data_IF_249683684587
#
_entry.id   IF_249683684587
#
_cell.length_a   1.000
_cell.length_b   1.000
_cell.length_c   1.000
_cell.angle_alpha   90.00
_cell.angle_beta   90.00
_cell.angle_gamma   90.00
#
_symmetry.space_group_name_H-M   'P 1'
#
loop_
_entity.id
_entity.type
_entity.pdbx_description
1 polymer ?
#
# COMPACT_ATOMS: atom_id res chain seq x y z
N UNK A 1 1.50 3.57 13.09
CA UNK A 1 1.92 5.03 13.18
C UNK A 1 2.48 5.48 12.01
N UNK A 2 1.56 6.71 11.45
CA UNK A 2 2.11 7.39 10.01
C UNK A 2 3.49 7.57 10.32
N UNK A 3 4.58 8.30 11.11
CA UNK A 3 5.45 8.03 11.62
C UNK A 3 6.36 6.92 11.72
N UNK A 4 5.98 5.88 11.55
CA UNK A 4 6.39 4.47 11.35
C UNK A 4 7.11 4.42 10.21
N UNK A 5 8.80 4.22 10.13
CA UNK A 5 9.31 3.24 9.11
C UNK A 5 8.19 2.57 8.46
N UNK A 6 8.26 2.25 7.10
CA UNK A 6 7.46 1.25 6.68
C UNK A 6 8.57 -0.07 6.64
N UNK A 7 8.67 -0.98 5.88
CA UNK A 7 9.17 -2.44 5.72
C UNK A 7 10.28 -1.81 4.90
N UNK A 8 10.30 -1.35 4.46
CA UNK A 8 11.84 -0.60 3.38
C UNK A 8 12.66 -0.28 4.24
N UNK A 9 12.61 0.51 5.48
CA UNK A 9 13.82 0.60 6.05
C UNK A 9 13.78 -0.57 7.14
N UNK A 10 13.26 -1.46 7.85
CA UNK A 10 13.84 -2.37 8.05
C UNK A 10 14.65 -3.85 7.15
N UNK A 11 14.47 -3.28 6.12
CA UNK A 11 15.38 -3.68 5.12
C UNK A 11 16.18 -3.23 4.54
N UNK A 12 16.64 -2.32 5.05
CA UNK A 12 17.54 -1.00 4.49
C UNK A 12 17.42 -0.80 2.92
N UNK A 13 16.20 -0.49 2.61
CA UNK A 13 16.16 -0.14 0.91
C UNK A 13 15.12 0.88 0.42
N UNK A 14 15.63 2.15 1.84
CA UNK A 14 14.85 3.55 1.78
C UNK A 14 15.76 4.42 0.75
N UNK A 15 16.64 3.98 0.24
CA UNK A 15 17.55 4.81 -0.60
C UNK A 15 16.80 4.79 -2.25
N UNK A 16 16.27 3.71 -2.42
CA UNK A 16 15.55 3.17 -4.01
C UNK A 16 14.26 2.85 -3.78
N UNK A 17 13.55 3.67 -4.44
CA UNK A 17 11.88 2.54 -4.06
C UNK A 17 11.85 2.16 -5.04
N UNK A 18 12.34 1.96 -6.01
CA UNK A 18 12.11 0.48 -7.16
C UNK A 18 12.80 -0.76 -6.35
N UNK A 19 13.44 -0.16 -5.84
CA UNK A 19 13.91 -1.69 -4.79
C UNK A 19 12.62 -2.83 -3.78
N UNK A 20 12.11 -1.92 -3.38
CA UNK A 20 10.66 -1.72 -2.57
C UNK A 20 10.07 -2.77 -3.87
N UNK A 21 9.56 -1.80 -4.66
CA UNK A 21 8.45 -2.15 -5.47
C UNK A 21 9.20 -3.33 -6.11
N UNK A 22 10.38 -3.65 -6.54
CA UNK A 22 10.78 -5.43 -7.13
C UNK A 22 10.39 -6.47 -6.06
N UNK A 23 10.46 -5.53 -4.55
CA UNK A 23 10.54 -6.62 -3.15
C UNK A 23 9.03 -6.96 -3.16
N UNK A 24 8.01 -5.85 -3.07
CA UNK A 24 6.64 -6.05 -3.22
C UNK A 24 6.27 -7.23 -4.13
N UNK A 25 6.80 -7.08 -5.84
CA UNK A 25 6.76 -8.07 -6.92
C UNK A 25 6.86 -9.36 -6.43
N UNK A 26 8.07 -9.62 -6.11
CA UNK A 26 8.50 -10.92 -5.49
C UNK A 26 7.80 -11.80 -4.61
N UNK A 27 7.49 -10.68 -3.11
CA UNK A 27 6.01 -11.53 -2.58
C UNK A 27 4.76 -12.23 -3.41
N UNK A 28 4.33 -10.94 -4.00
CA UNK A 28 2.96 -11.82 -4.45
C UNK A 28 3.70 -12.79 -5.69
N UNK A 29 4.62 -13.08 -5.80
CA UNK A 29 5.08 -14.74 -6.19
C UNK A 29 5.75 -15.38 -5.31
N UNK A 30 6.09 -15.05 -4.45
CA UNK A 30 6.73 -15.95 -3.38
C UNK A 30 5.24 -16.38 -2.24
N UNK A 31 4.35 -15.83 -1.81
CA UNK A 31 3.53 -15.85 -0.86
C UNK A 31 2.20 -15.97 -1.67
N UNK A 32 1.22 -17.20 -1.72
CA UNK A 32 0.58 -18.21 -2.62
C UNK A 32 -0.68 -16.75 -2.36
N UNK A 33 -1.43 -16.42 -1.40
CA UNK A 33 -2.47 -15.48 -1.91
C UNK A 33 -2.18 -14.21 -1.22
N UNK A 34 -0.78 -13.85 -1.68
CA UNK A 34 -0.66 -12.38 -1.60
C UNK A 34 -1.10 -11.77 -2.96
N UNK A 35 -1.72 -11.10 -3.74
CA UNK A 35 -2.38 -10.92 -4.81
C UNK A 35 -1.85 -9.78 -4.79
N UNK A 36 -2.08 -8.91 -3.87
CA UNK A 36 -0.94 -7.15 -3.87
C UNK A 36 0.01 -6.61 -2.55
N UNK A 37 0.65 -6.22 -2.87
CA UNK A 37 1.64 -5.32 -2.04
C UNK A 37 2.17 -4.12 -2.27
N UNK A 38 2.41 -2.90 -1.11
CA UNK A 38 3.07 -1.68 -1.84
C UNK A 38 3.88 -1.33 -0.37
N UNK A 39 5.15 -1.37 -0.40
CA UNK A 39 5.69 -1.19 0.70
C UNK A 39 6.84 -0.33 1.00
N UNK A 40 6.08 0.95 -0.01
CA UNK A 40 7.00 2.32 0.44
C UNK A 40 6.12 3.60 0.38
N UNK A 41 4.54 3.57 -0.16
CA UNK A 41 3.83 4.34 -0.08
C UNK A 41 3.26 4.90 1.35
N UNK A 42 2.89 5.47 1.80
CA UNK A 42 2.19 6.30 3.48
C UNK A 42 0.75 6.46 2.42
N UNK A 43 -0.30 5.53 3.45
CA UNK A 43 -1.32 5.54 2.91
C UNK A 43 -2.88 4.30 4.21
N UNK A 44 -3.86 4.41 3.55
CA UNK A 44 -4.59 3.41 4.35
C UNK A 44 -5.30 2.53 3.32
N UNK A 45 -6.44 1.44 3.64
CA UNK A 45 -7.04 0.68 3.09
C UNK A 45 -8.32 1.52 3.48
N UNK A 46 -9.66 1.71 1.83
CA UNK A 46 -10.32 2.20 2.30
C UNK A 46 -11.50 0.88 1.95
N UNK A 47 -12.03 0.50 3.27
CA UNK A 47 -13.04 -0.30 2.51
C UNK A 47 -15.09 -0.41 2.57
N UNK A 48 -15.19 -0.46 1.70
CA UNK A 48 -16.75 -0.12 1.55
C UNK A 48 -17.78 -1.73 1.72
N UNK A 49 -18.75 -1.46 2.27
CA UNK A 49 -19.42 -2.81 2.42
C UNK A 49 -20.70 -2.29 1.81
N UNK A 50 -21.49 -2.97 1.47
CA UNK A 50 -22.75 -2.79 0.34
C UNK A 50 -23.58 -4.36 1.00
N UNK A 51 -25.33 -4.73 0.87
CA UNK A 51 -25.62 -5.50 0.96
C UNK A 51 -25.24 -6.99 -0.11
N UNK A 52 -24.33 -6.05 -1.45
CA UNK A 52 -24.24 -7.07 -2.59
C UNK A 52 -22.33 -7.57 -2.33
N UNK A 53 -22.00 -6.83 -1.16
CA UNK A 53 -20.38 -7.58 -1.31
C UNK A 53 -19.57 -6.42 -0.90
N UNK A 54 -18.09 -6.12 -0.99
CA UNK A 54 -17.26 -5.20 -0.74
C UNK A 54 -16.41 -4.80 -1.38
N UNK A 55 -16.17 -3.71 -1.22
CA UNK A 55 -14.90 -3.24 -1.98
C UNK A 55 -14.03 -2.68 -1.07
N UNK A 56 -12.91 -2.79 -1.45
CA UNK A 56 -11.52 -2.38 -1.28
C UNK A 56 -10.64 -1.23 -1.94
N UNK A 57 -9.92 -0.36 -1.67
CA UNK A 57 -9.33 0.72 -2.34
C UNK A 57 -8.38 0.87 -1.29
N UNK A 58 -6.82 0.65 -1.56
CA UNK A 58 -5.63 0.95 -1.27
C UNK A 58 -5.30 2.24 -2.02
N UNK A 59 -5.84 3.50 -1.21
CA UNK A 59 -5.59 5.28 -1.11
C UNK A 59 -4.17 5.44 -0.16
N UNK A 60 -3.27 6.10 -1.06
CA UNK A 60 -1.72 6.36 -0.38
C UNK A 60 -1.59 8.16 -0.87
N UNK A 61 -1.03 8.79 0.40
CA UNK A 61 -0.88 10.21 0.50
C UNK A 61 0.20 10.50 -0.50
N UNK A 62 0.41 11.67 -0.78
CA UNK A 62 1.59 12.08 -1.74
C UNK A 62 2.38 12.55 -0.44
N UNK A 63 2.29 13.10 0.98
CA UNK A 63 3.26 13.71 1.44
C UNK A 63 2.63 12.70 3.56
N UNK A 64 3.43 12.95 4.15
CA UNK A 64 3.44 12.86 5.69
C UNK A 64 4.16 13.74 6.67
N UNK A 65 4.49 14.99 5.95
CA UNK A 65 5.38 16.21 6.59
C UNK A 65 4.90 17.06 6.17
N UNK A 66 3.28 17.53 5.77
CA UNK A 66 2.84 18.31 5.12
C UNK A 66 1.24 18.22 5.33
N UNK A 67 0.69 19.61 6.09
CA UNK A 67 -0.81 19.48 6.49
C UNK A 67 -1.39 19.41 4.83
N UNK A 68 -1.68 20.38 4.20
CA UNK A 68 -2.25 19.54 3.08
C UNK A 68 -1.44 18.63 2.47
N UNK A 69 -2.53 17.50 1.99
CA UNK A 69 -1.82 15.98 1.63
C UNK A 69 -3.09 15.75 0.40
N UNK A 70 -3.16 15.24 -0.85
CA UNK A 70 -3.87 14.64 -1.76
C UNK A 70 -4.15 13.25 -1.68
N UNK A 71 -4.77 12.75 -1.31
CA UNK A 71 -5.39 11.31 -1.50
C UNK A 71 -5.42 10.03 -3.03
N UNK A 72 -4.54 9.42 -3.87
CA UNK A 72 -4.68 8.55 -4.89
C UNK A 72 -4.97 7.31 -4.26
N UNK A 73 -6.49 6.87 -4.86
CA UNK A 73 -6.18 5.64 -5.36
C UNK A 73 -6.05 4.50 -6.45
N UNK A 74 -4.69 3.91 -5.53
CA UNK A 74 -3.89 2.72 -6.34
C UNK A 74 -4.06 1.36 -7.09
N UNK A 75 -4.81 1.08 -5.95
CA UNK A 75 -5.88 -0.42 -6.63
C UNK A 75 -7.01 0.13 -6.07
N UNK A 76 -8.08 -0.93 -6.71
CA UNK A 76 -9.16 -1.35 -6.06
C UNK A 76 -9.25 -2.87 -6.39
N UNK A 77 -10.18 -3.32 -5.43
CA UNK A 77 -10.65 -4.82 -5.33
C UNK A 77 -11.94 -5.10 -5.22
N UNK A 78 -13.05 -5.91 -5.74
CA UNK A 78 -14.10 -6.04 -5.51
C UNK A 78 -14.16 -7.47 -4.57
N UNK A 79 -14.37 -7.81 -3.39
CA UNK A 79 -14.97 -8.75 -2.80
C UNK A 79 -16.39 -9.21 -2.94
N UNK A 80 -16.38 -10.10 -3.63
CA UNK A 80 -17.99 -10.87 -4.21
C UNK A 80 -18.30 -11.61 -2.60
#
# INVERSE_FOLDING_TARGET
SVSSPGLEAYLGITADPAKAVELAQAFTVLIDDLEYANLYKRGYTYLKFTASGSEAEWRFVDSVTTETTTTVTEKKYTIA
#
